data_IF_140309590736
#
_entry.id   IF_140309590736
#
_cell.length_a   1.000
_cell.length_b   1.000
_cell.length_c   1.000
_cell.angle_alpha   90.00
_cell.angle_beta   90.00
_cell.angle_gamma   90.00
#
_symmetry.space_group_name_H-M   'P 1'
#
loop_
_entity.id
_entity.type
_entity.pdbx_description
1 polymer ?
#
# COMPACT_ATOMS: atom_id res chain seq x y z
N UNK A 1 -3.26 19.20 18.25
CA UNK A 1 -4.84 18.76 18.98
C UNK A 1 -4.96 17.69 18.59
N UNK A 2 -5.33 17.01 19.60
CA UNK A 2 -6.47 15.82 19.72
C UNK A 2 -7.60 15.89 19.18
N UNK A 3 -8.11 15.31 18.55
CA UNK A 3 -9.84 15.40 17.71
C UNK A 3 -10.00 14.28 18.02
N UNK A 4 -11.33 14.23 19.22
CA UNK A 4 -12.01 13.43 19.42
C UNK A 4 -13.13 12.50 18.45
N UNK A 5 -12.76 11.95 18.41
CA UNK A 5 -14.30 11.10 17.82
C UNK A 5 -15.12 11.23 18.57
N UNK A 6 -16.30 11.24 18.30
CA UNK A 6 -17.49 10.86 18.92
C UNK A 6 -18.32 9.93 19.25
N UNK A 7 -16.97 9.30 19.24
CA UNK A 7 -16.97 7.68 19.10
C UNK A 7 -16.74 6.97 20.45
N UNK A 8 -18.06 6.88 21.62
CA UNK A 8 -17.96 6.70 22.60
C UNK A 8 -17.53 4.85 22.89
N UNK A 9 -16.64 4.09 21.82
CA UNK A 9 -16.61 2.75 21.77
C UNK A 9 -15.85 2.19 22.79
N UNK A 10 -16.01 0.54 23.04
CA UNK A 10 -15.08 -0.01 24.26
C UNK A 10 -13.64 0.53 23.93
N UNK A 11 -12.76 1.01 25.25
CA UNK A 11 -11.13 1.13 25.25
C UNK A 11 -11.00 -0.10 25.98
N UNK A 12 -10.07 -0.86 25.18
CA UNK A 12 -9.23 -2.08 25.06
C UNK A 12 -8.17 -1.78 26.35
N UNK A 13 -8.02 -2.76 27.58
CA UNK A 13 -7.60 -2.41 28.64
C UNK A 13 -5.96 -2.92 27.82
N UNK A 14 -4.93 -2.22 28.59
CA UNK A 14 -3.72 -2.79 27.67
C UNK A 14 -2.62 -3.04 28.96
N UNK A 15 -3.16 -2.72 30.32
CA UNK A 15 -2.62 -2.81 31.45
C UNK A 15 -2.03 -4.24 31.69
N UNK A 16 -2.44 -5.00 31.36
CA UNK A 16 -1.59 -6.46 31.12
C UNK A 16 -0.97 -7.05 30.67
N UNK A 17 -0.63 -6.42 28.87
CA UNK A 17 0.02 -6.92 27.76
C UNK A 17 1.24 -5.46 27.64
N UNK A 18 1.14 -4.84 28.13
CA UNK A 18 2.16 -3.56 28.40
C UNK A 18 2.22 -2.80 27.33
N UNK A 19 1.60 -3.26 26.33
CA UNK A 19 1.62 -2.34 24.31
C UNK A 19 0.27 -2.53 23.83
N UNK A 20 0.16 -1.64 23.10
CA UNK A 20 -1.04 -1.48 22.40
C UNK A 20 -1.59 -2.94 21.54
N UNK A 21 -2.46 -3.41 21.42
CA UNK A 21 -3.02 -4.82 20.84
C UNK A 21 -2.41 -4.70 19.41
N UNK A 22 -2.68 -3.39 18.76
CA UNK A 22 -2.45 -3.24 17.00
C UNK A 22 -1.10 -3.24 16.37
N UNK A 23 0.37 -2.75 17.50
CA UNK A 23 1.66 -2.51 17.07
C UNK A 23 1.93 -3.99 17.49
N UNK A 24 1.53 -5.04 17.90
CA UNK A 24 2.05 -6.28 17.91
C UNK A 24 2.04 -7.19 16.74
N UNK A 25 2.58 -7.76 15.87
CA UNK A 25 2.15 -8.63 14.55
C UNK A 25 1.81 -9.87 14.74
N UNK A 26 1.91 -10.20 16.12
CA UNK A 26 1.83 -11.75 16.60
C UNK A 26 0.23 -11.79 17.40
N UNK A 27 -0.18 -10.46 17.89
CA UNK A 27 -1.49 -10.55 17.91
C UNK A 27 -2.93 -10.30 17.10
N UNK A 28 -2.56 -11.62 16.14
CA UNK A 28 -3.62 -11.78 14.99
C UNK A 28 -4.95 -12.31 15.29
N UNK A 29 -5.85 -11.56 14.79
CA UNK A 29 -7.37 -11.88 14.73
C UNK A 29 -7.65 -12.46 13.22
N UNK A 30 -8.77 -13.31 13.59
CA UNK A 30 -9.08 -13.39 12.03
C UNK A 30 -9.86 -12.86 11.27
N UNK A 31 -9.89 -12.93 10.07
CA UNK A 31 -10.76 -11.82 9.51
C UNK A 31 -12.65 -11.58 9.19
N UNK A 32 -12.53 -13.10 9.80
CA UNK A 32 -14.06 -12.97 10.45
C UNK A 32 -14.23 -12.36 11.71
N UNK A 33 -15.61 -11.71 12.04
CA UNK A 33 -15.70 -11.32 13.78
C UNK A 33 -16.35 -12.35 14.31
N UNK A 34 -16.04 -12.17 15.65
CA UNK A 34 -16.34 -13.06 16.57
C UNK A 34 -17.29 -12.34 18.15
N UNK A 35 -18.37 -12.75 18.14
CA UNK A 35 -19.46 -12.43 19.61
C UNK A 35 -19.07 -12.13 20.73
N UNK A 36 -17.41 -12.94 21.00
CA UNK A 36 -16.88 -12.50 22.11
C UNK A 36 -15.68 -11.98 22.37
N UNK A 37 -15.37 -11.53 20.92
CA UNK A 37 -14.25 -11.12 20.82
C UNK A 37 -13.98 -9.54 20.22
N UNK A 38 -13.43 -8.57 21.01
CA UNK A 38 -13.63 -7.41 20.02
C UNK A 38 -12.49 -7.13 19.22
N UNK A 39 -12.63 -7.23 17.61
CA UNK A 39 -12.05 -7.23 16.49
C UNK A 39 -11.77 -5.52 15.93
N UNK A 40 -12.07 -5.55 14.56
CA UNK A 40 -11.77 -4.79 14.53
C UNK A 40 -13.13 -4.23 14.37
N UNK A 41 -13.10 -2.36 14.59
CA UNK A 41 -14.43 -2.12 15.04
C UNK A 41 -14.95 -0.57 13.83
N UNK A 42 -15.46 -1.34 12.92
CA UNK A 42 -15.37 -1.09 11.22
C UNK A 42 -16.51 0.68 11.21
N UNK A 43 -17.08 0.77 12.69
CA UNK A 43 -17.69 2.26 12.89
C UNK A 43 -16.25 3.05 13.11
N UNK A 44 -15.78 2.53 14.23
CA UNK A 44 -14.45 3.49 14.78
C UNK A 44 -13.87 3.85 13.29
N UNK A 45 -13.66 3.19 12.72
CA UNK A 45 -12.83 2.89 11.55
C UNK A 45 -13.03 3.90 10.80
N UNK A 46 -14.52 3.96 10.38
CA UNK A 46 -15.09 5.20 9.50
C UNK A 46 -15.08 6.16 9.77
N UNK A 47 -15.15 6.43 11.26
CA UNK A 47 -15.56 7.51 11.68
C UNK A 47 -13.72 8.13 12.13
N UNK A 48 -13.03 7.61 12.41
CA UNK A 48 -11.84 8.34 12.57
C UNK A 48 -10.93 8.11 11.02
N UNK A 49 -11.18 7.92 10.11
CA UNK A 49 -10.88 7.83 8.65
C UNK A 49 -11.36 8.76 8.31
N UNK A 50 -12.84 9.38 8.59
CA UNK A 50 -13.66 10.64 7.94
C UNK A 50 -12.77 11.79 8.54
N UNK A 51 -12.66 12.05 9.92
CA UNK A 51 -11.75 12.58 11.40
C UNK A 51 -10.65 13.15 10.59
N UNK A 52 -9.64 11.94 9.96
CA UNK A 52 -8.38 12.43 9.37
C UNK A 52 -8.60 13.49 7.84
N UNK A 53 -9.45 13.04 6.98
CA UNK A 53 -9.67 13.76 6.05
C UNK A 53 -10.35 15.09 5.92
N UNK A 54 -11.06 15.36 7.23
CA UNK A 54 -11.29 16.67 7.30
C UNK A 54 -10.44 17.50 8.26
N UNK A 55 -9.64 16.70 9.22
CA UNK A 55 -8.19 17.68 9.58
C UNK A 55 -7.65 18.06 8.84
N UNK A 56 -7.12 17.30 7.21
CA UNK A 56 -6.40 17.81 6.12
C UNK A 56 -7.05 18.59 5.24
N UNK A 57 -8.32 18.38 5.65
CA UNK A 57 -9.39 19.31 4.36
C UNK A 57 -8.83 21.51 4.98
N UNK A 58 -9.32 21.01 6.60
CA UNK A 58 -8.83 22.11 7.48
C UNK A 58 -7.42 22.80 7.54
N UNK A 59 -6.65 21.84 7.52
CA UNK A 59 -5.15 22.05 7.39
C UNK A 59 -4.76 22.87 5.73
N UNK A 60 -5.37 22.24 4.63
CA UNK A 60 -5.45 23.09 3.23
C UNK A 60 -6.46 23.99 2.51
N UNK A 61 -7.17 24.26 4.20
CA UNK A 61 -8.61 25.59 4.24
C UNK A 61 -9.50 25.16 3.07
N UNK A 62 -9.45 23.47 2.72
CA UNK A 62 -10.62 23.50 1.46
C UNK A 62 -11.87 23.53 1.97
N UNK A 63 -13.29 24.04 1.48
CA UNK A 63 -14.22 24.05 1.46
C UNK A 63 -14.80 22.79 1.61
N UNK A 64 -14.63 21.90 0.60
CA UNK A 64 -14.91 20.65 0.18
C UNK A 64 -14.14 19.65 -0.08
N UNK A 65 -13.97 18.50 -0.17
CA UNK A 65 -13.46 17.86 -0.99
C UNK A 65 -14.21 16.63 -2.54
N UNK A 66 -13.95 16.38 -3.34
CA UNK A 66 -14.41 15.94 -4.32
C UNK A 66 -13.67 14.62 -4.48
N UNK A 67 -13.85 13.90 -4.54
CA UNK A 67 -12.94 12.17 -4.54
C UNK A 67 -13.43 11.57 -5.56
N UNK A 68 -12.75 10.91 -6.71
CA UNK A 68 -13.29 10.02 -8.04
C UNK A 68 -12.34 8.77 -7.80
N UNK A 69 -11.05 9.06 -6.74
CA UNK A 69 -9.79 7.71 -7.23
C UNK A 69 -10.98 6.59 -5.83
N UNK A 70 -11.10 5.42 -6.46
CA UNK A 70 -12.04 4.19 -5.77
C UNK A 70 -11.54 4.01 -4.31
N UNK A 71 -10.28 4.15 -4.08
CA UNK A 71 -9.78 4.33 -2.60
C UNK A 71 -9.98 5.35 -1.68
N UNK A 72 -9.83 6.42 -2.60
CA UNK A 72 -10.48 7.73 -1.72
C UNK A 72 -12.41 7.66 -1.06
N UNK A 73 -12.45 6.98 -2.31
CA UNK A 73 -14.11 7.11 -2.05
C UNK A 73 -14.69 6.04 -1.14
N UNK A 74 -13.33 5.13 -0.77
CA UNK A 74 -13.67 3.87 0.41
C UNK A 74 -13.33 4.53 1.25
N UNK A 75 -12.41 5.10 1.42
CA UNK A 75 -11.74 5.71 2.31
C UNK A 75 -12.57 6.59 3.60
N UNK A 76 -13.30 7.58 2.65
CA UNK A 76 -14.24 8.40 3.22
C UNK A 76 -16.00 7.66 3.57
N UNK A 77 -16.19 6.43 2.92
CA UNK A 77 -17.44 6.46 2.81
C UNK A 77 -17.30 4.63 3.53
N UNK A 78 -16.66 3.78 3.31
CA UNK A 78 -16.22 2.34 3.49
C UNK A 78 -17.40 1.92 2.20
N UNK A 79 -17.39 2.59 1.04
CA UNK A 79 -18.31 2.14 0.22
C UNK A 79 -16.77 0.96 -1.15
N UNK A 80 -17.71 0.11 -1.45
CA UNK A 80 -16.68 -0.92 -2.71
C UNK A 80 -17.56 -1.46 -3.26
N UNK A 81 -17.44 -1.14 -4.25
CA UNK A 81 -17.87 -1.85 -5.78
C UNK A 81 -16.70 -2.55 -6.29
N UNK A 82 -15.80 -3.05 -6.62
CA UNK A 82 -14.78 -4.06 -6.89
C UNK A 82 -13.55 -3.24 -7.76
N UNK A 83 -12.71 -4.06 -8.52
CA UNK A 83 -11.47 -3.38 -8.77
C UNK A 83 -11.61 -2.22 -10.47
N UNK A 84 -12.37 -2.93 -10.88
CA UNK A 84 -12.77 -2.38 -11.88
C UNK A 84 -13.27 -0.92 -11.67
N UNK A 85 -13.94 -0.31 -10.82
CA UNK A 85 -14.18 1.22 -10.29
C UNK A 85 -13.29 2.01 -9.58
N UNK A 86 -12.17 1.12 -9.37
CA UNK A 86 -10.81 1.82 -8.71
C UNK A 86 -10.50 2.83 -9.43
N UNK A 87 -10.41 2.81 -10.87
CA UNK A 87 -9.68 3.36 -11.77
C UNK A 87 -10.32 4.09 -12.79
N UNK A 88 -11.62 4.04 -12.76
CA UNK A 88 -12.46 5.25 -13.94
C UNK A 88 -13.47 6.21 -12.76
N UNK A 89 -13.64 7.48 -13.90
CA UNK A 89 -14.18 8.07 -12.72
C UNK A 89 -15.64 7.91 -12.96
N UNK A 90 -16.38 7.26 -12.61
CA UNK A 90 -17.89 7.33 -13.22
C UNK A 90 -18.68 7.03 -11.70
N UNK A 91 -18.43 7.10 -10.62
CA UNK A 91 -18.79 7.43 -9.10
C UNK A 91 -17.56 8.18 -8.39
N UNK A 92 -18.82 8.69 -7.32
CA UNK A 92 -17.49 9.98 -6.69
C UNK A 92 -18.61 10.25 -5.36
N UNK A 93 -17.51 11.31 -4.39
CA UNK A 93 -18.13 11.66 -3.26
C UNK A 93 -17.96 13.11 -2.94
N UNK A 94 -18.44 13.54 -2.74
CA UNK A 94 -18.75 14.92 -2.14
C UNK A 94 -18.46 15.44 -0.99
N UNK A 95 -17.24 15.81 0.07
CA UNK A 95 -17.11 15.73 1.26
C UNK A 95 -17.12 17.59 1.80
N UNK A 96 -18.57 17.97 2.62
CA UNK A 96 -18.22 19.46 2.38
C UNK A 96 -17.65 19.67 4.00
N UNK A 97 -16.68 20.77 4.23
CA UNK A 97 -16.00 20.67 5.53
C UNK A 97 -17.27 20.85 6.39
N UNK A 98 -18.36 21.15 6.52
CA UNK A 98 -19.44 21.12 7.42
C UNK A 98 -20.26 20.13 7.55
N UNK A 99 -20.43 19.39 6.60
CA UNK A 99 -21.15 18.31 6.83
C UNK A 99 -20.82 17.14 6.74
N UNK A 100 -21.88 15.48 6.04
CA UNK A 100 -21.17 14.44 6.00
C UNK A 100 -21.10 14.14 5.03
N UNK A 101 -20.06 13.13 4.53
CA UNK A 101 -19.57 12.59 2.56
C UNK A 101 -21.40 12.50 1.87
N UNK A 102 -21.54 12.83 1.15
CA UNK A 102 -22.43 12.42 -0.22
C UNK A 102 -22.03 11.69 -1.19
N UNK A 103 -22.75 10.68 -1.37
CA UNK A 103 -21.76 9.20 -2.85
C UNK A 103 -22.50 9.46 -3.53
N UNK A 104 -22.36 9.63 -4.70
CA UNK A 104 -22.83 9.41 -6.01
C UNK A 104 -22.23 8.31 -6.83
N UNK A 105 -23.28 7.16 -6.59
CA UNK A 105 -23.56 5.85 -6.87
C UNK A 105 -23.73 5.73 -8.55
N UNK A 106 -23.35 4.68 -9.23
CA UNK A 106 -23.62 4.71 -10.22
C UNK A 106 -25.52 4.01 -10.45
N UNK A 107 -26.41 4.24 -11.22
CA UNK A 107 -27.35 4.21 -11.32
C UNK A 107 -27.96 3.11 -11.22
N UNK A 108 -28.78 2.36 -11.40
CA UNK A 108 -29.32 0.88 -10.96
C UNK A 108 -29.01 0.48 -9.74
N UNK A 109 -28.64 -1.14 -9.90
CA UNK A 109 -28.64 -2.17 -9.26
C UNK A 109 -27.78 -1.64 -8.10
N UNK A 110 -26.26 -1.26 -8.36
CA UNK A 110 -24.78 -0.16 -7.68
C UNK A 110 -25.60 0.50 -6.82
N UNK A 111 -26.37 1.51 -7.20
CA UNK A 111 -27.20 2.65 -6.31
C UNK A 111 -28.31 1.96 -5.27
N UNK A 112 -29.07 1.11 -5.86
CA UNK A 112 -29.83 0.16 -4.81
C UNK A 112 -29.24 -0.73 -3.80
N UNK A 113 -28.04 -0.93 -4.15
CA UNK A 113 -27.34 -2.15 -3.31
C UNK A 113 -26.68 -0.94 -2.03
N UNK A 114 -25.96 0.20 -2.47
CA UNK A 114 -25.40 1.41 -1.76
C UNK A 114 -26.13 1.53 -0.77
N UNK A 115 -27.36 1.52 -1.04
CA UNK A 115 -28.71 2.12 -0.10
C UNK A 115 -29.32 1.08 1.06
N UNK A 116 -29.14 -0.29 0.30
CA UNK A 116 -29.20 -1.25 1.59
C UNK A 116 -27.79 -1.45 2.37
N UNK A 117 -26.69 -1.55 2.02
CA UNK A 117 -25.69 -2.02 2.29
C UNK A 117 -24.84 -0.96 3.30
N UNK A 118 -25.23 0.50 2.75
CA UNK A 118 -24.37 1.70 3.74
C UNK A 118 -25.43 2.16 4.62
N UNK A 119 -25.77 1.76 5.70
CA UNK A 119 -26.98 2.54 6.40
C UNK A 119 -26.59 3.67 7.12
N UNK A 120 -25.01 4.09 6.87
CA UNK A 120 -24.62 5.21 7.70
C UNK A 120 -24.23 6.00 6.78
N UNK A 121 -24.99 6.20 5.42
CA UNK A 121 -25.30 7.15 4.58
C UNK A 121 -26.41 7.75 3.97
N UNK A 122 -27.61 6.99 4.79
CA UNK A 122 -28.76 7.35 4.71
C UNK A 122 -29.30 8.58 4.35
N UNK A 123 -29.81 8.63 3.26
CA UNK A 123 -30.34 10.29 2.56
C UNK A 123 -29.29 10.67 2.03
N UNK A 124 -27.91 10.08 1.84
CA UNK A 124 -27.19 10.91 1.20
C UNK A 124 -26.61 10.09 0.23
N UNK A 125 -27.06 9.24 -0.49
CA UNK A 125 -26.96 8.11 -1.51
C UNK A 125 -27.51 9.08 -2.90
N UNK A 126 -26.82 9.70 -4.22
CA UNK A 126 -27.35 10.12 -5.06
C UNK A 126 -27.07 9.37 -6.34
N UNK A 127 -27.45 9.40 -7.86
CA UNK A 127 -27.50 8.38 -8.93
C UNK A 127 -26.34 9.35 -9.22
N UNK A 128 -24.87 8.84 -9.75
CA UNK A 128 -23.88 9.09 -10.42
C UNK A 128 -24.12 9.95 -11.78
N UNK A 129 -23.76 11.25 -11.98
CA UNK A 129 -23.41 11.01 -13.56
C UNK A 129 -22.30 10.58 -14.11
N UNK A 130 -22.28 10.15 -15.01
CA UNK A 130 -21.07 9.10 -15.40
C UNK A 130 -21.10 9.59 -17.00
N UNK A 131 -19.58 10.49 -17.11
CA UNK A 131 -19.64 11.35 -18.31
C UNK A 131 -18.34 10.48 -19.58
N UNK A 132 -17.52 10.10 -18.84
CA UNK A 132 -16.98 8.75 -19.28
C UNK A 132 -17.03 8.32 -20.50
N UNK A 133 -16.94 7.46 -21.91
CA UNK A 133 -16.96 6.65 -22.55
C UNK A 133 -18.62 7.07 -23.17
N UNK A 134 -18.99 8.03 -22.88
CA UNK A 134 -20.67 8.93 -23.29
C UNK A 134 -20.76 9.58 -24.89
N UNK A 135 -19.14 9.26 -25.67
CA UNK A 135 -19.27 9.54 -26.57
C UNK A 135 -19.24 11.04 -26.97
N UNK A 136 -20.01 11.14 -28.16
CA UNK A 136 -20.51 12.80 -28.21
C UNK A 136 -21.31 13.21 -27.16
N UNK A 137 -21.49 12.69 -26.32
CA UNK A 137 -22.45 13.26 -25.05
C UNK A 137 -21.08 13.60 -23.45
N UNK A 138 -20.41 13.28 -23.81
CA UNK A 138 -19.14 13.41 -22.95
C UNK A 138 -19.16 14.68 -22.02
N UNK A 139 -19.10 15.84 -23.25
CA UNK A 139 -19.39 17.36 -22.47
C UNK A 139 -20.49 17.85 -21.68
N UNK A 140 -22.18 17.08 -22.07
CA UNK A 140 -23.02 17.19 -21.26
C UNK A 140 -23.02 16.30 -19.74
N UNK A 141 -22.70 15.28 -20.13
CA UNK A 141 -22.74 14.19 -19.29
C UNK A 141 -21.84 14.94 -18.00
N UNK A 142 -20.56 15.59 -18.33
CA UNK A 142 -19.44 16.36 -17.29
C UNK A 142 -20.27 17.13 -16.10
N UNK A 143 -20.67 18.06 -17.81
CA UNK A 143 -21.68 19.38 -16.97
C UNK A 143 -22.47 19.11 -16.10
N UNK A 144 -23.36 17.92 -16.41
CA UNK A 144 -24.34 17.41 -15.32
C UNK A 144 -23.30 16.95 -14.03
N UNK A 145 -22.37 16.35 -14.12
CA UNK A 145 -21.88 15.89 -12.66
C UNK A 145 -21.50 16.79 -11.90
N UNK A 146 -21.27 18.03 -12.53
CA UNK A 146 -20.57 19.29 -11.44
C UNK A 146 -21.99 19.91 -11.34
N UNK A 147 -22.93 19.55 -12.26
CA UNK A 147 -24.34 20.75 -11.43
C UNK A 147 -24.45 19.43 -10.19
N UNK A 148 -24.50 18.04 -10.46
CA UNK A 148 -24.84 17.23 -9.20
C UNK A 148 -23.20 17.74 -7.97
N UNK A 149 -22.66 18.20 -8.38
CA UNK A 149 -21.80 18.38 -7.36
C UNK A 149 -22.22 19.46 -6.86
N UNK A 150 -22.49 20.99 -7.15
CA UNK A 150 -22.43 21.95 -7.27
C UNK A 150 -24.03 22.52 -6.47
N UNK A 151 -24.82 20.98 -6.66
CA UNK A 151 -25.79 21.07 -5.93
C UNK A 151 -25.46 20.81 -4.16
N UNK A 152 -24.65 20.13 -3.61
CA UNK A 152 -24.23 19.52 -2.54
C UNK A 152 -23.49 20.72 -1.89
N UNK A 153 -22.45 21.45 -2.57
CA UNK A 153 -21.90 22.46 -2.51
C UNK A 153 -23.46 23.73 -2.37
N UNK A 154 -23.83 24.38 -3.15
CA UNK A 154 -24.95 25.02 -2.67
C UNK A 154 -25.89 25.10 -1.46
N UNK A 155 -26.16 23.64 -1.56
CA UNK A 155 -26.98 22.78 0.50
C UNK A 155 -26.22 23.04 1.32
N UNK A 156 -24.37 23.48 1.41
CA UNK A 156 -24.06 23.53 2.04
C UNK A 156 -23.46 24.93 2.29
N UNK A 157 -23.59 25.69 1.34
CA UNK A 157 -23.28 27.54 1.72
C UNK A 157 -21.75 27.05 0.89
N UNK A 158 -21.30 26.50 0.18
CA UNK A 158 -20.01 26.22 -0.14
C UNK A 158 -19.07 26.70 -1.46
N UNK A 159 -20.26 27.36 -2.56
CA UNK A 159 -19.63 27.15 -3.81
C UNK A 159 -18.68 28.44 -3.81
N UNK A 160 -18.36 29.48 -3.50
CA UNK A 160 -17.48 30.15 -2.88
C UNK A 160 -15.76 29.62 -2.98
N UNK A 161 -16.20 28.95 -1.93
CA UNK A 161 -15.13 28.38 -0.98
C UNK A 161 -13.94 27.37 -2.40
N UNK A 162 -12.61 27.03 -1.54
CA UNK A 162 -12.00 26.47 -2.49
C UNK A 162 -12.13 25.22 -2.16
N UNK A 163 -12.26 24.12 -3.46
CA UNK A 163 -12.91 22.74 -3.70
C UNK A 163 -11.57 22.38 -4.36
N UNK A 164 -10.98 20.94 -3.35
CA UNK A 164 -10.06 20.22 -3.57
C UNK A 164 -10.72 19.14 -4.45
N UNK A 165 -9.47 18.49 -5.13
CA UNK A 165 -10.40 17.57 -6.52
C UNK A 165 -9.11 15.89 -6.14
N UNK A 166 -9.24 15.19 -5.77
CA UNK A 166 -8.15 14.09 -6.31
C UNK A 166 -7.79 13.92 -7.27
N UNK A 167 -8.18 13.75 -8.80
CA UNK A 167 -8.26 13.12 -9.45
C UNK A 167 -9.43 13.95 -10.59
N UNK A 168 -8.66 14.25 -12.00
CA UNK A 168 -9.50 14.56 -12.81
C UNK A 168 -9.27 14.35 -14.18
N UNK A 169 -10.32 14.60 -14.82
CA UNK A 169 -9.90 14.42 -16.47
C UNK A 169 -10.15 15.62 -17.35
N UNK A 170 -9.70 15.73 -18.41
CA UNK A 170 -9.99 17.11 -19.28
C UNK A 170 -11.24 17.41 -19.58
N UNK A 171 -12.40 16.77 -19.71
CA UNK A 171 -14.00 17.13 -19.86
C UNK A 171 -14.42 17.11 -18.06
N UNK A 172 -14.05 16.78 -17.33
CA UNK A 172 -14.57 16.94 -16.02
C UNK A 172 -13.21 18.45 -15.67
N UNK A 173 -12.39 18.85 -16.15
CA UNK A 173 -11.86 19.89 -15.67
C UNK A 173 -12.54 21.32 -16.24
N UNK A 174 -13.00 21.36 -17.19
CA UNK A 174 -13.46 21.84 -18.41
C UNK A 174 -14.81 22.24 -17.43
N UNK A 175 -15.83 21.63 -17.35
CA UNK A 175 -16.60 21.77 -16.85
C UNK A 175 -17.00 22.44 -15.30
N UNK A 176 -16.21 21.81 -14.62
CA UNK A 176 -15.57 22.90 -13.33
C UNK A 176 -15.50 24.25 -13.59
N UNK A 177 -14.59 24.51 -14.43
CA UNK A 177 -14.36 26.00 -14.70
C UNK A 177 -15.51 26.75 -15.49
N UNK A 178 -16.19 25.95 -15.94
CA UNK A 178 -17.24 26.32 -16.59
C UNK A 178 -18.57 26.55 -15.64
N UNK A 179 -18.28 26.12 -15.10
CA UNK A 179 -19.17 26.44 -13.13
C UNK A 179 -18.95 26.91 -12.65
N UNK A 180 -17.40 28.02 -12.56
CA UNK A 180 -17.48 29.15 -11.57
C UNK A 180 -16.51 28.43 -10.76
N UNK A 181 -16.31 27.37 -10.78
CA UNK A 181 -15.96 27.01 -9.34
C UNK A 181 -13.78 26.98 -9.34
N UNK A 182 -13.68 27.26 -7.80
CA UNK A 182 -12.57 27.36 -7.55
C UNK A 182 -11.87 26.20 -7.22
N UNK A 183 -11.05 25.53 -8.25
CA UNK A 183 -10.35 24.39 -7.55
C UNK A 183 -9.34 23.92 -7.62
N UNK A 184 -8.79 22.92 -6.89
CA UNK A 184 -7.52 23.24 -6.34
C UNK A 184 -7.19 21.66 -6.55
N UNK A 185 -5.83 21.17 -6.55
CA UNK A 185 -5.68 19.96 -6.12
C UNK A 185 -5.58 19.21 -4.55
N UNK A 186 -6.94 18.33 -4.19
CA UNK A 186 -6.98 17.86 -3.61
C UNK A 186 -6.81 16.45 -3.17
N UNK A 187 -5.31 16.00 -3.41
CA UNK A 187 -4.51 14.57 -3.78
C UNK A 187 -3.62 14.96 -2.24
N UNK A 188 -2.80 15.79 -2.25
CA UNK A 188 -2.06 16.18 -1.11
C UNK A 188 -2.87 15.97 0.58
N UNK A 189 -4.12 16.19 0.71
CA UNK A 189 -5.31 16.06 2.18
C UNK A 189 -5.45 14.78 1.62
N UNK A 190 -5.56 14.37 0.78
CA UNK A 190 -6.34 12.55 1.46
C UNK A 190 -4.60 12.13 1.27
N UNK A 191 -3.65 11.86 0.88
CA UNK A 191 -2.19 11.19 0.63
C UNK A 191 -2.16 11.58 2.73
N UNK A 192 -2.16 12.76 3.02
CA UNK A 192 -1.62 12.84 4.02
C UNK A 192 -2.75 12.19 5.65
N UNK A 193 -4.16 12.01 5.02
CA UNK A 193 -5.02 11.35 5.94
C UNK A 193 -4.45 10.05 5.79
N UNK A 194 -4.16 9.25 4.91
CA UNK A 194 -4.25 8.06 4.43
C UNK A 194 -2.88 7.36 5.14
N UNK A 195 -1.54 8.38 5.20
CA UNK A 195 -0.31 7.86 5.43
C UNK A 195 -0.37 7.70 6.62
N UNK A 196 -0.90 8.18 7.58
CA UNK A 196 -0.46 8.03 9.08
C UNK A 196 -2.25 6.75 9.64
N UNK A 197 -1.44 5.64 10.00
CA UNK A 197 -2.75 4.63 10.13
C UNK A 197 -3.92 5.06 11.26
N UNK A 198 -4.79 5.02 11.23
CA UNK A 198 -5.71 4.35 12.70
C UNK A 198 -5.74 2.95 13.52
N UNK A 199 -5.57 2.89 14.68
CA UNK A 199 -5.49 1.38 15.23
C UNK A 199 -6.62 0.24 14.58
N UNK A 200 -7.81 0.48 13.72
CA UNK A 200 -8.25 -0.40 12.98
C UNK A 200 -7.68 -0.85 11.54
N UNK A 201 -6.95 0.47 10.72
CA UNK A 201 -6.38 0.11 9.61
C UNK A 201 -5.02 -0.83 9.59
N UNK A 202 -4.62 -0.55 11.36
CA UNK A 202 -3.20 -1.27 11.75
C UNK A 202 -3.75 -2.95 11.73
N UNK A 203 -4.95 -3.44 12.29
CA UNK A 203 -5.34 -4.12 12.07
C UNK A 203 -5.72 -5.01 11.21
N UNK A 204 -6.38 -4.50 10.17
CA UNK A 204 -6.54 -5.02 8.63
C UNK A 204 -5.25 -5.33 8.07
N UNK A 205 -4.16 -4.50 8.46
CA UNK A 205 -2.92 -4.34 7.73
C UNK A 205 -2.28 -5.56 8.01
N UNK A 206 -2.32 -5.99 9.39
CA UNK A 206 -1.70 -7.14 10.21
C UNK A 206 -2.83 -8.55 9.37
N UNK A 207 -3.89 -8.17 9.38
CA UNK A 207 -4.79 -9.37 8.35
C UNK A 207 -4.00 -10.13 7.14
N UNK A 208 -4.10 -8.83 6.53
CA UNK A 208 -3.72 -9.01 5.04
C UNK A 208 -2.06 -9.54 4.90
N UNK A 209 -1.36 -8.96 5.91
CA UNK A 209 -0.02 -9.54 5.80
C UNK A 209 0.18 -10.92 6.14
N UNK A 210 -0.73 -11.47 7.47
CA UNK A 210 -0.64 -12.81 7.64
C UNK A 210 -1.63 -13.72 6.62
N UNK A 211 -2.08 -13.17 5.73
CA UNK A 211 -2.41 -13.96 4.66
C UNK A 211 -1.20 -14.30 3.56
N UNK A 212 -0.82 -13.22 3.20
CA UNK A 212 0.44 -12.70 2.28
C UNK A 212 1.21 -14.04 2.60
N UNK A 213 1.80 -13.92 4.65
CA UNK A 213 3.05 -14.47 4.74
C UNK A 213 2.96 -16.32 4.55
N UNK A 214 1.17 -16.83 4.91
CA UNK A 214 0.50 -17.56 5.03
C UNK A 214 1.06 -18.13 3.41
N UNK A 215 0.77 -17.89 2.27
CA UNK A 215 0.75 -17.78 0.67
C UNK A 215 2.67 -18.20 0.32
N UNK A 216 3.49 -17.30 1.12
CA UNK A 216 4.59 -17.40 0.78
C UNK A 216 5.37 -18.77 1.32
N UNK A 217 4.56 -19.01 2.74
CA UNK A 217 4.89 -20.46 3.65
C UNK A 217 4.72 -21.17 2.67
N UNK A 218 3.64 -21.35 1.58
CA UNK A 218 3.33 -22.38 1.13
C UNK A 218 3.62 -22.43 -0.19
N UNK A 219 4.33 -21.58 -1.15
CA UNK A 219 5.47 -20.83 -2.32
C UNK A 219 6.58 -22.00 -1.83
N UNK A 220 7.30 -21.50 -0.67
CA UNK A 220 8.21 -22.35 -0.16
C UNK A 220 8.25 -23.68 0.37
N UNK A 221 7.32 -23.99 0.87
CA UNK A 221 7.36 -25.59 1.38
C UNK A 221 6.44 -26.71 0.70
N UNK A 222 5.45 -25.97 -0.35
CA UNK A 222 4.26 -27.10 -1.09
C UNK A 222 4.59 -26.91 -2.24
N UNK A 223 4.81 -25.67 -2.94
CA UNK A 223 4.03 -25.20 -4.32
C UNK A 223 5.88 -25.31 -5.43
N UNK A 224 6.61 -24.42 -4.89
CA UNK A 224 8.05 -24.89 -5.56
C UNK A 224 8.64 -25.66 -5.52
N UNK A 225 8.84 -26.32 -6.86
CA UNK A 225 9.46 -27.97 -7.04
C UNK A 225 9.90 -27.76 -8.54
N UNK A 226 10.91 -28.46 -8.73
CA UNK A 226 11.17 -28.19 -10.22
C UNK A 226 10.26 -29.33 -10.82
N UNK A 227 9.90 -28.48 -12.56
CA UNK A 227 9.03 -28.74 -13.61
C UNK A 227 7.51 -28.27 -13.01
N UNK A 228 7.51 -27.49 -11.96
CA UNK A 228 6.22 -26.56 -11.70
C UNK A 228 6.79 -25.05 -13.12
N UNK A 229 5.53 -24.34 -13.33
CA UNK A 229 5.88 -22.72 -14.23
C UNK A 229 5.64 -21.72 -13.12
N UNK A 230 6.49 -20.72 -13.29
CA UNK A 230 6.24 -19.51 -12.65
C UNK A 230 4.33 -19.28 -12.65
N UNK A 231 4.34 -19.35 -13.87
CA UNK A 231 2.48 -19.31 -13.90
C UNK A 231 1.69 -20.42 -12.47
N UNK A 232 1.96 -21.25 -12.76
CA UNK A 232 1.59 -22.10 -11.78
C UNK A 232 1.97 -22.20 -10.14
N UNK A 233 2.69 -21.33 -10.09
CA UNK A 233 2.69 -20.63 -9.01
C UNK A 233 2.02 -19.48 -8.48
N UNK A 234 2.11 -18.81 -9.62
CA UNK A 234 1.50 -17.34 -9.26
C UNK A 234 -0.25 -17.98 -9.41
N UNK A 235 -1.07 -18.51 -9.51
CA UNK A 235 -1.91 -19.08 -10.15
C UNK A 235 -2.08 -19.86 -8.36
N UNK A 236 -1.54 -20.70 -8.24
CA UNK A 236 -1.94 -20.92 -6.32
C UNK A 236 -1.80 -19.76 -5.26
N UNK A 237 -0.97 -18.94 -5.52
CA UNK A 237 -1.30 -17.33 -4.70
C UNK A 237 -2.37 -16.82 -4.69
N UNK A 238 -2.86 -16.91 -6.45
CA UNK A 238 -4.55 -16.04 -6.71
C UNK A 238 -5.72 -16.78 -5.97
N UNK A 239 -5.24 -18.44 -5.73
CA UNK A 239 -6.36 -19.25 -5.21
C UNK A 239 -6.34 -19.03 -4.25
N UNK A 240 -5.19 -19.29 -3.43
CA UNK A 240 -5.18 -19.51 -1.95
C UNK A 240 -5.66 -17.81 -1.27
N UNK A 241 -5.18 -16.81 -2.04
CA UNK A 241 -5.55 -15.50 -0.94
C UNK A 241 -6.91 -15.43 -1.43
N UNK A 242 -7.50 -15.50 -2.31
CA UNK A 242 -8.60 -15.10 -2.38
C UNK A 242 -9.65 -16.01 -1.50
N UNK A 243 -9.44 -17.46 -1.38
CA UNK A 243 -10.21 -18.26 -0.56
C UNK A 243 -9.89 -17.70 0.67
N UNK A 244 -9.33 -16.74 0.93
CA UNK A 244 -8.94 -16.35 2.54
C UNK A 244 -9.78 -14.91 2.49
N UNK A 245 -10.49 -14.46 1.63
CA UNK A 245 -11.39 -13.11 1.55
C UNK A 245 -10.56 -12.13 0.90
N UNK A 246 -9.21 -12.47 0.43
CA UNK A 246 -8.74 -11.23 -0.49
C UNK A 246 -9.28 -10.81 -1.43
N UNK A 247 -9.42 -9.60 -1.33
CA UNK A 247 -10.65 -8.50 -2.44
C UNK A 247 -9.65 -8.67 -3.64
N UNK A 248 -8.68 -8.34 -3.68
CA UNK A 248 -8.06 -7.67 -5.39
C UNK A 248 -6.87 -8.90 -5.22
N UNK A 249 -6.75 -9.78 -6.62
CA UNK A 249 -4.78 -10.17 -6.43
C UNK A 249 -4.24 -8.66 -7.75
N UNK A 250 -3.91 -7.85 -6.85
CA UNK A 250 -3.38 -6.67 -7.93
C UNK A 250 -2.33 -6.89 -8.84
N UNK A 251 -1.04 -7.95 -8.21
CA UNK A 251 -0.39 -8.22 -9.56
C UNK A 251 0.62 -9.49 -8.27
N UNK A 252 0.62 -10.92 -8.96
CA UNK A 252 2.19 -11.38 -8.34
C UNK A 252 2.83 -12.30 -9.31
N UNK A 253 3.78 -11.55 -8.82
CA UNK A 253 5.43 -11.48 -9.92
C UNK A 253 6.02 -12.61 -9.12
N UNK A 254 6.36 -13.72 -10.31
CA UNK A 254 7.36 -14.59 -10.21
C UNK A 254 8.05 -14.68 -11.27
N UNK A 255 9.38 -14.65 -10.24
CA UNK A 255 10.68 -14.40 -11.90
C UNK A 255 11.71 -15.77 -11.00
N UNK A 256 11.86 -16.53 -11.60
CA UNK A 256 12.56 -18.36 -11.50
C UNK A 256 13.99 -17.80 -12.39
N UNK A 257 14.92 -18.11 -11.89
CA UNK A 257 16.50 -18.67 -12.62
C UNK A 257 17.21 -17.49 -13.12
N UNK A 258 17.65 -17.61 -14.70
CA UNK A 258 17.61 -16.67 -15.45
C UNK A 258 16.60 -15.41 -15.50
N UNK A 259 15.81 -15.88 -15.19
CA UNK A 259 14.25 -14.46 -15.60
C UNK A 259 14.98 -13.42 -14.21
N UNK A 260 15.26 -13.72 -13.08
CA UNK A 260 15.72 -12.76 -12.04
C UNK A 260 16.94 -12.04 -12.73
N UNK A 261 17.86 -11.84 -13.99
CA UNK A 261 18.47 -11.75 -14.58
C UNK A 261 18.78 -11.33 -15.74
N UNK A 262 18.18 -10.30 -16.35
CA UNK A 262 17.95 -9.47 -15.51
C UNK A 262 16.70 -9.49 -15.19
N UNK A 263 16.13 -8.36 -13.90
CA UNK A 263 14.75 -9.22 -13.20
C UNK A 263 14.04 -8.63 -13.86
N UNK A 264 13.20 -9.83 -14.63
CA UNK A 264 11.84 -9.75 -15.78
C UNK A 264 10.79 -10.12 -14.29
N UNK A 265 10.15 -8.73 -13.98
CA UNK A 265 8.61 -9.00 -13.17
C UNK A 265 7.36 -9.77 -13.39
N UNK A 266 7.35 -10.18 -14.62
CA UNK A 266 6.06 -10.59 -15.13
C UNK A 266 6.30 -12.43 -14.96
N UNK A 267 5.17 -13.28 -14.40
CA UNK A 267 5.35 -14.37 -14.32
C UNK A 267 5.21 -15.01 -15.56
N UNK A 268 6.09 -16.17 -16.15
CA UNK A 268 6.08 -16.60 -17.41
C UNK A 268 5.29 -18.42 -17.59
N UNK A 269 5.37 -18.90 -18.74
CA UNK A 269 5.34 -20.14 -18.52
C UNK A 269 6.35 -20.85 -18.85
N UNK A 270 7.85 -20.26 -18.13
CA UNK A 270 8.93 -20.67 -17.96
C UNK A 270 9.02 -21.89 -16.90
N UNK A 271 9.68 -22.86 -17.11
CA UNK A 271 10.06 -23.69 -16.09
C UNK A 271 10.17 -23.91 -15.21
N UNK A 272 10.33 -23.99 -13.78
CA UNK A 272 11.12 -23.82 -12.92
C UNK A 272 11.90 -24.77 -12.80
N UNK A 273 13.64 -24.85 -12.87
CA UNK A 273 14.27 -25.91 -12.43
C UNK A 273 14.89 -26.24 -11.00
N UNK A 274 15.49 -26.86 -10.91
CA UNK A 274 16.12 -27.45 -9.56
C UNK A 274 17.33 -26.24 -9.61
N UNK A 275 17.86 -25.45 -8.43
CA UNK A 275 18.83 -24.59 -8.64
C UNK A 275 18.19 -22.96 -8.82
N UNK A 276 17.47 -22.94 -9.40
CA UNK A 276 16.89 -21.74 -9.68
C UNK A 276 16.57 -21.31 -8.09
N UNK A 277 17.19 -19.79 -8.33
CA UNK A 277 16.33 -18.43 -7.34
C UNK A 277 15.06 -18.43 -8.12
N UNK A 278 14.24 -18.24 -7.24
CA UNK A 278 12.74 -17.79 -7.41
C UNK A 278 12.20 -16.13 -6.71
N UNK A 279 12.58 -15.33 -6.95
CA UNK A 279 12.13 -14.14 -6.46
C UNK A 279 10.49 -14.10 -6.72
N UNK A 280 9.71 -13.93 -5.58
CA UNK A 280 8.02 -13.99 -5.36
C UNK A 280 8.04 -12.50 -5.26
N UNK A 281 6.85 -11.67 -5.74
CA UNK A 281 6.59 -10.54 -5.39
C UNK A 281 5.05 -10.74 -4.61
N UNK A 282 4.37 -10.60 -3.79
CA UNK A 282 2.92 -11.11 -3.13
C UNK A 282 2.56 -9.47 -3.11
N UNK A 283 1.48 -8.77 -4.35
CA UNK A 283 0.81 -7.70 -4.26
C UNK A 283 -0.90 -7.82 -4.33
N UNK A 284 -1.28 -7.99 -2.89
CA UNK A 284 -2.95 -8.10 -3.27
C UNK A 284 -3.48 -7.12 -2.15
N UNK A 285 -5.06 -7.27 -2.08
CA UNK A 285 -5.72 -6.27 -1.14
C UNK A 285 -6.12 -7.52 -0.06
N UNK A 286 -6.15 -7.20 0.92
CA UNK A 286 -6.66 -8.59 1.80
C UNK A 286 -7.90 -8.06 2.41
N UNK A 287 -8.66 -8.48 3.01
CA UNK A 287 -9.96 -8.45 3.70
C UNK A 287 -9.98 -7.02 4.19
N UNK A 288 -11.40 -6.55 3.70
CA UNK A 288 -11.15 -4.76 4.51
C UNK A 288 -10.79 -3.81 3.36
N UNK A 289 -9.97 -4.25 2.45
CA UNK A 289 -9.25 -3.40 1.40
C UNK A 289 -7.82 -2.79 1.65
N UNK A 290 -7.01 -3.39 2.32
CA UNK A 290 -5.92 -3.09 2.95
C UNK A 290 -4.46 -4.08 2.15
N UNK A 291 -3.81 -3.49 1.23
CA UNK A 291 -2.66 -4.31 0.76
C UNK A 291 -1.30 -4.87 1.65
N UNK A 292 -1.08 -5.92 1.39
CA UNK A 292 0.23 -6.57 1.59
C UNK A 292 1.29 -6.49 -0.04
N UNK A 293 2.13 -6.36 0.45
CA UNK A 293 3.50 -6.01 -0.62
C UNK A 293 4.62 -6.74 -0.17
N UNK A 294 4.77 -8.10 -0.44
CA UNK A 294 6.22 -8.19 0.02
C UNK A 294 6.90 -9.70 -0.77
N UNK A 295 8.11 -9.05 -0.73
CA UNK A 295 9.01 -10.09 -1.64
C UNK A 295 9.80 -11.03 -0.38
N UNK A 296 9.91 -12.26 -1.17
CA UNK A 296 11.26 -13.47 -0.91
C UNK A 296 11.56 -13.84 -2.11
N UNK A 297 13.15 -13.98 -1.92
CA UNK A 297 13.91 -14.86 -3.33
C UNK A 297 13.88 -16.11 -2.64
N UNK A 298 14.08 -17.44 -3.07
CA UNK A 298 13.78 -18.56 -2.38
C UNK A 298 14.43 -19.50 -3.26
N UNK A 299 15.00 -20.78 -3.26
CA UNK A 299 15.48 -21.57 -3.40
C UNK A 299 14.89 -23.06 -4.42
N UNK A 300 15.15 -23.38 -4.70
CA UNK A 300 14.06 -24.13 -5.79
C UNK A 300 15.17 -25.63 -6.05
N UNK A 301 14.77 -26.93 -4.77
CA UNK A 301 15.00 -27.84 -4.60
C UNK A 301 16.79 -28.14 -4.14
N UNK A 302 17.70 -26.82 -3.84
CA UNK A 302 18.95 -27.18 -4.16
C UNK A 302 19.27 -26.13 -2.85
N UNK A 303 20.65 -26.65 -2.58
CA UNK A 303 20.93 -25.30 -1.49
C UNK A 303 21.60 -24.32 -2.00
N UNK A 304 21.75 -23.32 -2.12
CA UNK A 304 22.17 -22.17 -1.73
C UNK A 304 23.87 -22.19 -2.10
N UNK A 305 24.15 -21.53 -3.22
CA UNK A 305 25.36 -21.36 -3.40
C UNK A 305 26.43 -20.35 -2.69
N UNK A 306 27.54 -19.93 -2.49
CA UNK A 306 28.26 -19.32 -1.88
C UNK A 306 27.68 -17.99 -2.31
N UNK A 307 28.12 -18.05 -3.71
CA UNK A 307 27.89 -16.59 -4.45
C UNK A 307 25.92 -16.25 -4.32
N UNK A 308 25.03 -16.89 -3.98
CA UNK A 308 24.31 -16.37 -3.60
C UNK A 308 23.56 -16.23 -2.06
N UNK A 309 24.44 -16.95 -1.12
CA UNK A 309 24.44 -16.58 0.08
C UNK A 309 24.68 -14.94 -0.04
N UNK A 310 26.07 -14.70 -0.51
CA UNK A 310 26.01 -13.29 -0.58
C UNK A 310 25.93 -12.23 -1.29
N UNK A 311 24.85 -12.95 -2.27
CA UNK A 311 23.96 -12.03 -2.85
C UNK A 311 22.80 -11.78 -1.82
N UNK A 312 22.04 -12.80 -1.40
CA UNK A 312 21.29 -12.54 -0.62
C UNK A 312 21.27 -11.76 0.75
N UNK A 313 22.77 -11.68 1.27
CA UNK A 313 23.24 -11.08 2.52
C UNK A 313 23.15 -9.67 2.06
N UNK A 314 23.86 -9.40 0.52
CA UNK A 314 23.45 -7.69 0.44
C UNK A 314 22.39 -7.15 0.25
N UNK A 315 21.75 -7.80 -0.34
CA UNK A 315 19.85 -7.44 -0.15
C UNK A 315 19.53 -7.38 1.06
N UNK A 316 19.75 -8.32 2.10
CA UNK A 316 18.98 -8.43 3.29
C UNK A 316 19.40 -7.18 4.23
N UNK A 317 21.55 -6.94 4.25
CA UNK A 317 21.84 -5.92 5.01
C UNK A 317 21.60 -4.77 4.51
N UNK A 318 21.32 -4.06 2.93
CA UNK A 318 20.77 -2.86 2.56
C UNK A 318 19.33 -2.46 2.89
N UNK A 319 18.22 -3.81 3.23
CA UNK A 319 16.74 -3.80 3.15
C UNK A 319 16.83 -3.00 4.86
N UNK A 320 17.68 -3.49 5.96
CA UNK A 320 17.45 -3.67 7.24
C UNK A 320 18.21 -2.51 7.21
N UNK A 321 19.42 -2.31 6.99
CA UNK A 321 19.69 -0.64 7.08
C UNK A 321 18.91 0.45 6.85
N UNK A 322 18.54 -0.11 6.17
CA UNK A 322 17.09 1.64 5.56
C UNK A 322 16.33 1.54 6.59
N UNK A 323 15.70 0.05 7.23
CA UNK A 323 14.80 0.03 8.37
C UNK A 323 14.79 0.61 9.47
N UNK A 324 16.06 0.05 9.35
CA UNK A 324 16.40 1.13 10.96
C UNK A 324 15.90 2.52 11.25
N UNK A 325 16.08 3.16 10.68
CA UNK A 325 15.75 4.49 10.18
C UNK A 325 14.54 4.86 10.13
N UNK A 326 13.31 3.76 9.86
CA UNK A 326 11.74 4.00 10.12
C UNK A 326 11.25 4.36 11.37
N UNK A 327 12.06 5.51 12.17
CA UNK A 327 11.39 6.02 13.39
C UNK A 327 10.85 7.07 13.71
N UNK A 328 10.06 7.36 14.49
CA UNK A 328 9.69 9.07 14.40
C UNK A 328 10.80 10.20 14.60
N UNK A 329 10.73 10.79 13.81
CA UNK A 329 11.64 12.05 13.92
C UNK A 329 12.85 11.87 13.13
N UNK A 330 12.99 10.97 12.49
CA UNK A 330 13.61 10.17 11.39
C UNK A 330 13.21 11.06 9.76
N UNK A 331 14.32 11.21 8.81
CA UNK A 331 13.66 11.35 7.52
C UNK A 331 13.62 10.50 6.64
N UNK A 332 13.03 10.50 5.13
CA UNK A 332 13.27 9.87 4.39
C UNK A 332 14.68 9.93 3.39
N UNK A 333 15.50 10.62 4.22
CA UNK A 333 16.89 10.94 3.35
C UNK A 333 17.63 9.89 4.33
N UNK A 334 17.38 9.68 5.85
CA UNK A 334 18.57 8.58 6.92
C UNK A 334 18.08 7.65 5.97
N UNK A 335 16.74 6.96 5.31
CA UNK A 335 17.03 5.84 5.53
C UNK A 335 17.30 5.80 3.81
N UNK A 336 17.02 6.62 2.34
CA UNK A 336 17.65 5.97 1.74
C UNK A 336 19.29 6.23 1.40
N UNK A 337 19.13 7.20 1.96
CA UNK A 337 21.10 7.18 2.94
C UNK A 337 21.67 5.68 3.16
N UNK A 338 21.03 5.05 3.64
CA UNK A 338 21.96 3.54 3.81
C UNK A 338 21.53 2.65 2.39
N UNK A 339 20.61 2.84 1.41
CA UNK A 339 20.53 2.28 0.27
C UNK A 339 21.88 2.78 -0.56
N UNK A 340 22.59 1.33 -1.38
CA UNK A 340 23.78 1.54 -2.13
C UNK A 340 23.18 2.19 -3.34
N UNK A 341 23.85 2.71 -3.73
CA UNK A 341 23.69 3.74 -5.41
C UNK A 341 23.96 2.56 -6.51
N UNK A 342 23.02 2.33 -7.26
CA UNK A 342 23.04 1.56 -8.25
C UNK A 342 22.62 1.93 -9.53
N UNK A 343 22.93 1.25 -10.84
CA UNK A 343 23.10 1.75 -12.53
C UNK A 343 22.04 2.55 -12.79
N UNK A 344 20.87 2.86 -11.94
CA UNK A 344 19.58 3.07 -12.78
C UNK A 344 19.00 3.90 -11.68
N UNK A 345 20.12 4.56 -11.00
CA UNK A 345 19.82 5.73 -9.87
C UNK A 345 20.71 7.24 -11.15
N UNK A 346 21.33 7.39 -11.76
CA UNK A 346 21.67 7.68 -13.02
C UNK A 346 20.45 8.30 -13.64
N UNK A 347 19.25 7.82 -13.72
CA UNK A 347 18.23 8.39 -14.48
C UNK A 347 17.51 9.27 -13.62
N UNK A 348 17.98 9.51 -12.49
CA UNK A 348 17.12 11.22 -11.76
C UNK A 348 15.56 10.82 -11.22
N UNK A 349 15.28 9.50 -11.24
CA UNK A 349 13.91 9.13 -11.00
C UNK A 349 14.09 7.91 -10.21
N UNK A 350 12.95 7.82 -9.62
CA UNK A 350 12.61 6.46 -8.65
C UNK A 350 13.04 5.10 -9.12
N UNK A 351 14.07 4.59 -8.82
CA UNK A 351 14.48 3.36 -9.33
C UNK A 351 13.77 1.81 -8.28
N UNK A 352 13.00 1.01 -8.96
CA UNK A 352 12.19 -0.32 -8.18
C UNK A 352 13.08 -1.10 -8.14
N UNK A 353 14.34 -0.53 -7.62
CA UNK A 353 15.27 -1.64 -7.17
C UNK A 353 16.23 -1.13 -5.47
N UNK A 354 15.90 0.17 -5.30
CA UNK A 354 16.05 0.55 -3.98
C UNK A 354 15.13 1.75 -3.66
N UNK A 355 13.78 1.40 -2.91
CA UNK A 355 13.30 2.43 -2.55
C UNK A 355 12.21 1.94 -1.35
N UNK A 356 11.20 2.69 -0.52
CA UNK A 356 10.10 2.44 -0.05
C UNK A 356 9.34 3.13 -0.46
N UNK A 357 7.93 2.78 -0.21
CA UNK A 357 6.74 3.59 -0.03
C UNK A 357 5.82 3.36 0.87
N UNK A 358 4.50 4.20 0.96
CA UNK A 358 3.58 3.94 2.13
C UNK A 358 2.26 3.19 1.28
N UNK A 359 1.90 2.30 2.07
CA UNK A 359 1.44 1.22 2.24
C UNK A 359 0.07 1.13 2.71
N UNK A 360 -1.56 0.68 2.48
CA UNK A 360 -2.50 0.66 3.04
C UNK A 360 -3.69 0.55 2.29
N UNK A 361 -4.46 1.89 2.57
CA UNK A 361 -5.88 1.33 1.28
C UNK A 361 -5.30 1.16 -0.27
N UNK A 362 -4.31 1.71 -0.27
CA UNK A 362 -4.02 1.95 -1.75
C UNK A 362 -2.43 1.03 -1.92
N UNK A 363 -1.64 0.78 -3.33
CA UNK A 363 -0.26 -0.20 -2.90
C UNK A 363 0.75 1.48 -2.75
N UNK A 364 0.05 2.74 -3.32
CA UNK A 364 1.00 3.77 -3.18
C UNK A 364 0.27 5.09 -2.39
N UNK A 365 0.42 4.71 -1.10
CA UNK A 365 -0.70 6.08 -0.42
C UNK A 365 0.21 7.71 -0.56
N UNK A 366 0.93 7.89 -0.91
CA UNK A 366 2.08 8.96 -1.06
C UNK A 366 3.48 8.76 -0.23
N UNK A 367 3.90 9.37 0.27
CA UNK A 367 5.50 9.21 0.80
C UNK A 367 6.46 8.11 0.10
N UNK A 368 6.38 8.10 -0.81
CA UNK A 368 7.79 7.36 -1.59
C UNK A 368 8.94 7.83 -1.10
N UNK A 369 10.02 6.87 -0.85
CA UNK A 369 11.57 7.29 -0.52
C UNK A 369 12.42 6.78 -1.43
N UNK A 370 12.95 7.49 -2.22
CA UNK A 370 14.11 7.46 -2.71
C UNK A 370 15.11 8.26 -3.17
N UNK A 371 16.49 7.56 -3.16
CA UNK A 371 17.63 7.94 -3.38
C UNK A 371 17.52 9.45 -4.57
N UNK A 372 16.57 9.38 -5.62
CA UNK A 372 16.49 10.30 -6.36
C UNK A 372 16.29 11.83 -5.79
N UNK A 373 15.08 11.89 -5.06
CA UNK A 373 14.94 13.27 -4.65
C UNK A 373 14.84 12.65 -2.74
N UNK A 374 14.71 11.94 -1.98
CA UNK A 374 14.76 12.47 -0.64
C UNK A 374 15.87 12.62 0.14
N UNK A 375 17.25 12.57 -0.61
CA UNK A 375 18.59 13.32 0.04
C UNK A 375 18.43 14.65 -0.28
N UNK A 376 17.05 15.20 -1.35
CA UNK A 376 17.07 17.01 -1.22
C UNK A 376 15.81 17.15 -0.57
N UNK A 377 15.25 16.60 -0.29
CA UNK A 377 13.44 17.03 0.02
C UNK A 377 13.47 16.11 0.65
N UNK A 378 13.75 15.80 2.17
CA UNK A 378 13.12 14.77 2.79
C UNK A 378 11.91 15.32 3.33
N UNK A 379 11.37 13.99 3.99
CA UNK A 379 10.19 14.05 4.50
C UNK A 379 10.10 13.36 6.18
N UNK A 380 9.80 13.97 6.95
CA UNK A 380 9.81 13.49 8.26
C UNK A 380 8.61 12.28 8.55
N UNK A 381 9.28 11.09 9.44
CA UNK A 381 8.27 9.91 9.33
C UNK A 381 7.96 10.01 10.67
N UNK A 382 6.81 9.49 10.74
CA UNK A 382 5.98 9.70 12.03
C UNK A 382 5.36 8.18 12.61
N UNK A 383 4.92 8.37 13.57
CA UNK A 383 4.33 7.13 14.32
C UNK A 383 2.98 7.09 13.68
N UNK A 384 2.88 5.26 13.53
CA UNK A 384 1.70 4.83 12.65
C UNK A 384 1.87 4.94 11.06
N UNK A 385 2.65 5.39 10.81
CA UNK A 385 3.08 5.18 9.21
C UNK A 385 3.68 3.76 8.88
N UNK A 386 3.21 3.06 7.64
CA UNK A 386 3.40 2.18 7.25
C UNK A 386 4.19 1.83 5.93
N UNK A 387 4.88 1.48 5.89
CA UNK A 387 6.01 1.51 4.55
C UNK A 387 6.13 -0.05 4.12
N UNK A 388 5.93 -0.51 2.69
CA UNK A 388 6.97 -1.29 1.53
C UNK A 388 8.16 -0.99 1.67
N UNK A 389 9.15 -1.62 1.95
CA UNK A 389 10.52 -1.44 1.78
C UNK A 389 11.14 -2.18 1.41
N UNK A 390 11.84 -2.28 0.22
CA UNK A 390 12.36 -2.99 -1.17
C UNK A 390 13.97 -2.92 -1.35
N UNK A 391 14.41 -3.89 -1.51
CA UNK A 391 15.97 -3.76 -2.17
C UNK A 391 16.34 -4.79 -2.84
N UNK A 392 17.16 -4.97 -4.06
CA UNK A 392 17.41 -5.33 -4.80
C UNK A 392 19.26 -5.77 -4.89
N UNK A 393 19.55 -6.40 -5.19
CA UNK A 393 21.21 -6.66 -5.62
C UNK A 393 21.17 -7.58 -6.72
N UNK A 394 21.85 -7.12 -7.88
CA UNK A 394 22.22 -7.94 -8.76
C UNK A 394 23.30 -7.36 -9.75
N UNK A 395 23.96 -8.11 -10.13
CA UNK A 395 25.85 -7.63 -10.85
C UNK A 395 25.99 -8.00 -12.04
N UNK A 396 26.55 -6.96 -13.05
CA UNK A 396 26.64 -7.66 -14.51
C UNK A 396 27.24 -8.91 -14.65
N UNK A 397 26.75 -10.04 -14.86
CA UNK A 397 27.65 -11.59 -15.53
C UNK A 397 27.10 -12.38 -14.35
N UNK A 398 25.82 -12.13 -13.49
CA UNK A 398 25.51 -13.33 -12.70
C UNK A 398 24.32 -13.88 -13.58
N UNK A 399 24.47 -14.56 -12.86
CA UNK A 399 23.06 -15.64 -13.74
C UNK A 399 21.94 -15.54 -13.21
N UNK A 400 21.61 -15.18 -11.66
CA UNK A 400 20.82 -15.13 -11.30
C UNK A 400 20.57 -13.60 -10.07
N UNK A 401 19.81 -12.90 -9.77
CA UNK A 401 19.82 -11.84 -8.56
C UNK A 401 18.83 -12.42 -7.15
N UNK A 402 18.80 -11.69 -6.63
CA UNK A 402 18.07 -11.32 -5.08
C UNK A 402 17.14 -10.07 -4.98
N UNK A 403 15.96 -10.17 -4.73
CA UNK A 403 14.91 -9.08 -3.96
C UNK A 403 14.40 -9.77 -2.96
N UNK A 404 14.72 -8.47 -1.99
CA UNK A 404 13.73 -8.97 -0.74
C UNK A 404 12.86 -7.13 -0.30
N UNK A 405 11.63 -7.45 0.18
CA UNK A 405 10.92 -6.13 1.09
C UNK A 405 10.13 -7.08 2.07
N UNK A 406 10.26 -5.98 3.02
CA UNK A 406 9.29 -6.01 4.28
C UNK A 406 7.96 -5.07 4.23
N UNK A 407 7.21 -5.59 4.98
CA UNK A 407 5.94 -4.49 5.76
C UNK A 407 6.27 -3.93 7.13
N UNK A 408 6.62 -2.57 7.11
CA UNK A 408 6.67 -1.99 8.53
C UNK A 408 5.81 -1.13 9.06
N UNK A 409 5.09 -1.37 10.02
CA UNK A 409 5.15 -0.38 11.09
C UNK A 409 5.61 0.46 11.74
N UNK A 410 5.84 1.99 11.49
CA UNK A 410 6.75 2.79 12.55
C UNK A 410 5.56 3.06 13.90
N UNK A 411 6.89 2.29 14.95
CA UNK A 411 6.02 2.99 16.19
C UNK A 411 6.95 3.69 16.71
N UNK A 412 6.23 3.78 18.09
CA UNK A 412 6.95 5.43 18.80
C UNK A 412 8.23 4.39 19.61
N UNK A 413 8.39 2.86 19.46
CA UNK A 413 9.67 2.40 19.52
C UNK A 413 10.35 2.02 18.46
N UNK A 414 9.88 2.74 17.27
CA UNK A 414 11.11 1.97 15.95
C UNK A 414 9.88 1.12 14.85
N UNK A 415 10.89 0.91 14.04
CA UNK A 415 9.86 -0.21 13.35
C UNK A 415 9.99 -1.44 13.76
N UNK A 416 8.28 -2.22 13.51
CA UNK A 416 8.07 -3.16 13.81
C UNK A 416 7.26 -3.91 12.37
N UNK A 417 8.32 -4.97 12.19
CA UNK A 417 7.96 -5.84 10.46
C UNK A 417 6.86 -6.55 10.44
N UNK A 418 5.78 -6.79 9.96
CA UNK A 418 4.63 -7.28 9.70
C UNK A 418 4.31 -8.52 8.99
N UNK A 419 5.76 -8.94 7.96
CA UNK A 419 5.95 -9.64 7.49
C UNK A 419 6.29 -10.91 7.81
N UNK A 420 6.03 -11.81 8.45
CA UNK A 420 6.72 -13.17 9.49
C UNK A 420 7.59 -13.82 8.91
N UNK A 421 7.39 -14.31 7.18
CA UNK A 421 8.11 -15.37 6.60
C UNK A 421 9.22 -15.11 6.83
N UNK A 422 10.14 -16.21 7.10
CA UNK A 422 11.32 -16.33 7.24
C UNK A 422 12.40 -16.30 5.94
N UNK A 423 13.48 -15.86 6.29
CA UNK A 423 14.70 -15.41 5.23
C UNK A 423 15.31 -17.12 5.27
N UNK A 424 15.86 -16.85 4.12
CA UNK A 424 16.18 -18.08 3.99
C UNK A 424 17.97 -18.42 4.93
N UNK A 425 17.35 -19.34 5.90
CA UNK A 425 18.41 -19.74 6.91
C UNK A 425 19.25 -20.20 6.43
N UNK A 426 19.82 -20.73 5.61
CA UNK A 426 21.37 -20.73 4.61
C UNK A 426 22.03 -19.35 4.72
N UNK A 427 21.27 -17.98 4.51
CA UNK A 427 21.68 -17.03 4.36
C UNK A 427 22.20 -16.19 5.65
N UNK A 428 21.20 -16.06 6.24
CA UNK A 428 20.79 -15.59 7.05
C UNK A 428 20.77 -15.82 8.92
N UNK A 429 20.65 -17.29 8.80
CA UNK A 429 20.69 -18.44 10.04
C UNK A 429 21.58 -17.84 11.29
N UNK A 430 23.46 -17.29 11.15
CA UNK A 430 23.99 -16.91 11.86
C UNK A 430 23.56 -15.52 12.24
N UNK A 431 22.94 -14.62 11.99
CA UNK A 431 22.42 -12.98 12.03
C UNK A 431 21.29 -13.50 12.95
N UNK A 432 20.96 -12.64 14.31
CA UNK A 432 20.26 -12.87 14.93
C UNK A 432 18.87 -11.89 14.49
N UNK A 433 17.48 -12.06 14.68
CA UNK A 433 16.41 -11.21 14.49
C UNK A 433 16.47 -9.90 15.23
N UNK A 434 16.87 -9.22 14.43
CA UNK A 434 17.13 -7.31 15.18
C UNK A 434 18.29 -7.21 15.70
N UNK A 435 19.41 -7.91 15.20
CA UNK A 435 20.84 -7.28 15.13
C UNK A 435 20.75 -6.98 13.34
N UNK A 436 20.67 -5.75 13.52
CA UNK A 436 21.50 -4.44 12.16
C UNK A 436 23.02 -5.01 12.27
N UNK A 437 23.33 -6.24 11.20
CA UNK A 437 24.55 -6.32 10.74
C UNK A 437 24.67 -5.29 10.09
N UNK A 438 25.56 -4.26 10.05
CA UNK A 438 25.61 -3.69 8.96
C UNK A 438 27.39 -4.15 8.89
N UNK A 439 28.35 -4.25 8.57
CA UNK A 439 28.77 -5.11 7.76
C UNK A 439 29.45 -3.94 7.02
N UNK A 440 29.42 -2.52 7.01
CA UNK A 440 30.18 -1.16 6.69
C UNK A 440 29.55 -1.10 5.45
N UNK A 441 28.48 -0.66 5.11
CA UNK A 441 27.36 -0.12 3.91
C UNK A 441 28.41 0.50 2.71
N UNK A 442 29.79 -0.06 2.30
CA UNK A 442 30.76 0.61 1.90
C UNK A 442 32.17 -0.29 1.71
N UNK A 443 32.13 -1.72 0.47
CA UNK A 443 33.48 -2.37 0.98
C UNK A 443 33.19 -3.23 0.05
N UNK A 444 32.34 -4.06 -1.22
CA UNK A 444 32.40 -4.81 -2.18
C UNK A 444 34.33 -4.65 -2.36
N UNK A 445 34.85 -5.85 -2.56
CA UNK A 445 36.07 -6.02 -2.74
C UNK A 445 36.83 -5.79 -3.98
N UNK A 446 37.20 -4.88 -4.75
CA UNK A 446 37.87 -5.28 -5.93
C UNK A 446 38.66 -5.99 -6.51
N UNK A 447 38.59 -7.00 -7.18
CA UNK A 447 39.12 -8.03 -7.79
C UNK A 447 40.85 -7.33 -7.56
N UNK A 448 41.59 -7.05 -6.78
CA UNK A 448 42.82 -7.00 -6.75
C UNK A 448 43.49 -8.65 -7.55
N UNK A 449 43.48 -8.82 -8.28
CA UNK A 449 44.07 -10.06 -9.11
C UNK A 449 45.82 -9.61 -8.37
N UNK A 450 45.93 -10.10 -7.23
CA UNK A 450 47.53 -10.08 -6.87
C UNK A 450 47.72 -11.54 -7.69
N UNK A 451 48.66 -11.16 -9.25
CA UNK A 451 49.39 -11.88 -9.53
C UNK A 451 50.86 -11.31 -9.38
N UNK A 452 51.54 -12.56 -8.47
CA UNK A 452 52.91 -12.84 -8.46
C UNK A 452 53.89 -13.36 -10.05
#
# INVERSE_FOLDING_TARGET
MTFSSNYEGYQIPTDFIQELHHTNPRRLFSHVNADWQYRVDHERLRQERLARARAEMENDDLGALVVFAGANVRYLTGSYQGNWKYNINIRYVVLPRNGEPWLFETAGSDLRNAMIDLPWLEGRIRPAMTWQWAEGAVGEMADKMVASVMEVLREHGLTKEKIGIDNLDFPALHAFEKAGLHIVNGWPAMSRARVIKTPDEIEQIKMSAAIGDAAMWHIKNEWLRPGVTERQIESQVHKFMLDRGCEIIYDIIVASGGNTSPYRRWATDKLIQQGDLLIVDINAVGPGGYYVDFVRTLKCAARMTQQEIDLYRETYDSLYAGMENLRPGMTTADVVAQFPTYDDDKYGTVTLQQFAHSIGITLYEGMWMSRAYSLKYPAEIKENMYFAIETFAGHPGLPQTCRLEENVLVTKNGPVIFTKMEHMEEAVGSYRVGDFHHPSLLGYPSHKESND
#
